data_IF_351630953735
#
_entry.id   IF_351630953735
#
_cell.length_a   1.000
_cell.length_b   1.000
_cell.length_c   1.000
_cell.angle_alpha   90.00
_cell.angle_beta   90.00
_cell.angle_gamma   90.00
#
_symmetry.space_group_name_H-M   'P 1'
#
loop_
_entity.id
_entity.type
_entity.pdbx_description
1 polymer ?
#
# COMPACT_ATOMS: atom_id res chain seq x y z
N UNK A 1 -46.06 46.52 -13.05
CA UNK A 1 -46.42 45.15 -12.96
C UNK A 1 -44.43 44.80 -12.36
N UNK A 2 -44.63 44.44 -10.84
CA UNK A 2 -43.09 44.09 -10.43
C UNK A 2 -43.55 42.54 -10.01
N UNK A 3 -42.87 41.67 -11.12
CA UNK A 3 -42.79 40.01 -10.43
C UNK A 3 -41.67 39.77 -10.37
N UNK A 4 -41.48 38.86 -9.30
CA UNK A 4 -39.77 38.36 -9.19
C UNK A 4 -40.03 38.13 -7.51
N UNK A 5 -40.68 37.52 -6.78
CA UNK A 5 -40.17 36.22 -5.53
C UNK A 5 -38.87 36.05 -5.28
N UNK A 6 -38.35 36.17 -4.19
CA UNK A 6 -37.10 35.40 -3.51
C UNK A 6 -37.71 34.10 -3.19
N UNK A 7 -37.08 33.12 -3.99
CA UNK A 7 -37.22 32.15 -2.79
C UNK A 7 -36.40 31.11 -2.59
N UNK A 8 -35.55 31.49 -1.44
CA UNK A 8 -35.09 30.17 -1.00
C UNK A 8 -33.84 29.10 -1.60
N UNK A 9 -32.79 29.77 -0.66
CA UNK A 9 -31.67 28.28 -1.09
C UNK A 9 -32.22 27.17 -0.17
N UNK A 10 -31.79 26.06 -0.32
CA UNK A 10 -31.95 24.87 0.08
C UNK A 10 -30.73 24.91 1.55
N UNK A 11 -30.89 24.61 2.67
CA UNK A 11 -30.24 24.88 3.83
C UNK A 11 -29.22 23.68 3.93
N UNK A 12 -27.96 24.23 3.44
CA UNK A 12 -27.09 22.71 3.69
C UNK A 12 -27.01 22.60 4.75
N UNK A 13 -27.31 21.12 5.11
CA UNK A 13 -26.96 19.84 6.51
C UNK A 13 -25.98 20.00 6.29
N UNK A 14 -25.47 20.40 7.59
CA UNK A 14 -23.93 20.63 8.15
C UNK A 14 -23.47 19.03 8.66
N UNK A 15 -23.79 18.18 8.55
CA UNK A 15 -23.72 16.83 8.85
C UNK A 15 -23.55 16.00 7.72
N UNK A 16 -22.94 15.91 6.66
CA UNK A 16 -21.81 15.15 6.30
C UNK A 16 -20.58 14.59 6.07
N UNK A 17 -19.84 15.45 7.06
CA UNK A 17 -18.33 15.73 7.01
C UNK A 17 -17.91 14.49 8.38
N UNK A 18 -18.55 13.11 8.36
CA UNK A 18 -18.39 12.18 9.04
C UNK A 18 -18.28 10.83 8.65
N UNK A 19 -18.40 10.61 6.98
CA UNK A 19 -17.46 9.88 6.60
C UNK A 19 -15.93 9.69 6.42
N UNK A 20 -15.52 9.47 7.47
CA UNK A 20 -14.15 8.74 7.71
C UNK A 20 -13.25 8.21 6.71
N UNK A 21 -13.31 8.62 5.50
CA UNK A 21 -12.34 8.36 4.34
C UNK A 21 -11.09 9.23 4.72
N UNK A 22 -10.27 8.30 5.20
CA UNK A 22 -8.96 8.26 5.25
C UNK A 22 -8.25 8.86 3.81
N UNK A 23 -8.91 10.11 3.34
CA UNK A 23 -7.85 10.81 1.96
C UNK A 23 -7.05 11.31 2.65
N UNK A 24 -5.73 10.48 2.35
CA UNK A 24 -4.61 11.20 2.39
C UNK A 24 -4.74 11.39 1.25
N UNK A 25 -4.46 13.08 0.99
CA UNK A 25 -4.00 13.54 -0.63
C UNK A 25 -3.03 13.17 -1.42
N UNK A 26 -2.48 12.24 -2.22
CA UNK A 26 -1.40 12.06 -3.17
C UNK A 26 -0.91 14.02 -3.35
N UNK A 27 0.19 14.35 -2.99
CA UNK A 27 0.97 15.25 -3.43
C UNK A 27 1.81 14.79 -4.50
N UNK A 28 1.19 15.81 -5.77
CA UNK A 28 1.24 15.72 -7.10
C UNK A 28 2.77 16.25 -7.30
N UNK A 29 3.43 17.15 -6.65
CA UNK A 29 4.69 18.20 -6.52
C UNK A 29 5.41 17.51 -7.32
N UNK A 30 5.81 17.65 -8.46
CA UNK A 30 7.16 17.67 -9.54
C UNK A 30 7.48 16.65 -9.45
N UNK A 31 7.58 15.48 -9.32
CA UNK A 31 8.31 14.51 -9.41
C UNK A 31 7.65 13.53 -9.86
N UNK A 32 7.97 13.03 -11.33
CA UNK A 32 7.45 12.15 -12.11
C UNK A 32 6.55 10.79 -10.80
N UNK A 33 7.88 10.22 -9.98
CA UNK A 33 7.47 9.23 -9.13
C UNK A 33 6.40 9.37 -7.76
N UNK A 34 5.71 8.42 -7.61
CA UNK A 34 5.35 8.59 -6.32
C UNK A 34 5.95 7.38 -5.76
N UNK A 35 6.32 7.65 -4.02
CA UNK A 35 7.05 6.34 -3.47
C UNK A 35 6.25 6.08 -2.17
N UNK A 36 6.21 4.68 -1.91
CA UNK A 36 5.17 4.17 -1.59
C UNK A 36 6.08 2.89 -0.42
N UNK A 37 5.71 3.26 1.07
CA UNK A 37 6.38 2.38 1.97
C UNK A 37 5.32 0.74 2.23
N UNK A 38 5.51 -0.01 2.02
CA UNK A 38 4.92 -1.45 2.24
C UNK A 38 5.32 -2.15 3.44
N UNK A 39 4.69 -2.79 3.93
CA UNK A 39 4.94 -3.93 5.46
C UNK A 39 4.22 -5.37 4.30
N UNK A 40 5.29 -6.04 4.32
CA UNK A 40 4.71 -7.68 3.90
C UNK A 40 4.73 -8.57 5.35
N UNK A 41 3.98 -9.37 5.38
CA UNK A 41 3.53 -10.15 6.09
C UNK A 41 3.09 -11.50 5.87
N UNK A 42 3.71 -13.19 6.04
CA UNK A 42 3.30 -13.98 5.86
C UNK A 42 1.90 -14.06 6.13
N UNK A 43 1.12 -14.75 5.71
CA UNK A 43 -0.19 -15.14 5.99
C UNK A 43 -0.39 -16.29 6.94
N UNK A 44 1.04 -17.27 7.08
CA UNK A 44 0.31 -18.44 7.68
C UNK A 44 1.81 -18.38 8.72
N UNK A 45 1.33 -18.47 9.92
CA UNK A 45 1.85 -18.40 10.96
C UNK A 45 3.04 -20.07 11.34
N UNK A 46 2.47 -20.66 10.27
CA UNK A 46 3.48 -21.80 10.51
C UNK A 46 5.11 -21.87 9.77
N UNK A 47 5.97 -21.72 10.46
CA UNK A 47 7.28 -21.74 10.44
C UNK A 47 7.91 -22.54 9.25
N UNK A 48 7.61 -23.61 8.83
CA UNK A 48 7.63 -24.44 7.65
C UNK A 48 7.36 -24.12 6.03
N UNK A 49 6.45 -22.98 5.99
CA UNK A 49 5.90 -22.15 4.80
C UNK A 49 6.41 -20.91 4.57
N UNK A 50 7.12 -20.37 5.74
CA UNK A 50 7.05 -19.19 5.99
C UNK A 50 8.83 -18.24 5.35
N UNK A 51 9.29 -18.63 3.82
CA UNK A 51 9.95 -17.79 3.26
C UNK A 51 9.70 -16.87 3.54
N UNK A 52 11.01 -15.56 3.55
CA UNK A 52 10.51 -14.07 3.31
C UNK A 52 10.92 -13.49 2.18
N UNK A 53 9.63 -13.22 1.53
CA UNK A 53 9.23 -12.35 0.21
C UNK A 53 10.84 -11.60 0.07
N UNK A 54 10.86 -11.80 -1.25
CA UNK A 54 11.91 -11.25 -2.01
C UNK A 54 11.50 -10.60 -2.73
N UNK A 55 12.87 -9.13 -3.26
CA UNK A 55 12.28 -8.44 -4.30
C UNK A 55 11.33 -8.81 -5.46
N UNK A 56 11.99 -9.80 -5.95
CA UNK A 56 11.82 -10.67 -6.99
C UNK A 56 9.85 -11.16 -7.24
N UNK A 57 10.14 -11.33 -6.33
CA UNK A 57 8.40 -12.22 -5.88
C UNK A 57 7.41 -10.73 -5.27
N UNK A 58 7.99 -9.79 -4.78
CA UNK A 58 7.51 -8.71 -5.05
C UNK A 58 6.69 -8.31 -5.94
N UNK A 59 7.94 -7.97 -6.87
CA UNK A 59 7.77 -7.28 -8.10
C UNK A 59 6.57 -8.21 -9.14
N UNK A 60 6.57 -9.22 -9.27
CA UNK A 60 5.79 -10.29 -9.60
C UNK A 60 4.45 -10.26 -8.71
N UNK A 61 4.42 -10.14 -7.69
CA UNK A 61 3.30 -9.62 -7.07
C UNK A 61 2.22 -8.36 -7.81
N UNK A 62 3.22 -7.46 -7.56
CA UNK A 62 2.61 -5.92 -8.19
C UNK A 62 2.18 -6.00 -9.32
N UNK A 63 2.91 -7.21 -10.57
CA UNK A 63 2.17 -6.61 -11.92
C UNK A 63 1.39 -8.07 -11.96
N UNK A 64 0.95 -9.01 -11.55
CA UNK A 64 -0.24 -9.56 -11.07
C UNK A 64 -1.52 -9.23 -10.48
N UNK A 65 -1.27 -8.04 -9.51
CA UNK A 65 -2.54 -7.40 -8.78
C UNK A 65 -2.95 -6.23 -9.57
N UNK A 66 -1.87 -5.78 -10.68
CA UNK A 66 -2.41 -4.61 -11.33
C UNK A 66 -3.07 -5.11 -12.52
N UNK A 67 -2.49 -6.44 -13.18
CA UNK A 67 -3.45 -6.96 -14.08
C UNK A 67 -4.50 -8.10 -13.51
N UNK A 68 -5.14 -8.11 -12.12
CA UNK A 68 -6.25 -8.47 -12.08
C UNK A 68 -7.46 -7.20 -11.86
N UNK A 69 -6.97 -6.34 -11.31
CA UNK A 69 -7.64 -5.16 -11.15
C UNK A 69 -8.09 -4.48 -12.33
N UNK A 70 -7.02 -3.91 -13.04
CA UNK A 70 -6.63 -2.62 -14.10
C UNK A 70 -6.90 -3.64 -15.89
N UNK A 71 -6.50 -5.11 -15.40
CA UNK A 71 -6.51 -5.74 -17.07
C UNK A 71 -5.35 -5.77 -17.11
N UNK A 72 -5.02 -6.57 -18.47
CA UNK A 72 -3.76 -6.76 -18.83
C UNK A 72 -2.47 -5.66 -19.06
N UNK A 73 -3.68 -3.86 -19.30
CA UNK A 73 -3.41 -3.01 -19.41
C UNK A 73 -2.92 -2.61 -18.57
N UNK A 74 -3.27 -2.51 -17.22
CA UNK A 74 -3.00 -2.37 -15.80
C UNK A 74 -1.37 -2.64 -15.65
N UNK A 75 -1.44 -4.41 -15.98
CA UNK A 75 -0.04 -4.64 -15.71
C UNK A 75 0.93 -4.72 -16.22
N UNK A 76 0.65 -4.31 -17.31
CA UNK A 76 1.78 -4.21 -18.24
C UNK A 76 1.90 -2.33 -18.70
N UNK A 77 1.41 -1.48 -18.31
CA UNK A 77 1.87 -0.54 -18.51
C UNK A 77 2.07 0.89 -17.16
N UNK A 78 1.80 -0.18 -15.95
CA UNK A 78 2.33 0.21 -14.77
C UNK A 78 3.94 0.01 -14.72
N UNK A 79 4.74 1.24 -14.27
CA UNK A 79 6.17 1.34 -14.20
C UNK A 79 6.33 1.55 -12.76
N UNK A 80 6.73 0.44 -12.47
CA UNK A 80 7.34 0.91 -10.62
C UNK A 80 8.65 0.14 -10.60
N UNK A 81 9.41 0.01 -9.58
CA UNK A 81 10.94 -0.85 -8.77
C UNK A 81 9.97 -0.58 -7.68
N UNK A 82 11.12 -1.64 -7.00
CA UNK A 82 11.05 -2.07 -5.72
C UNK A 82 12.85 -1.46 -5.58
N UNK A 83 12.51 -0.22 -4.47
CA UNK A 83 13.95 0.24 -3.87
C UNK A 83 14.77 -0.54 -2.89
N UNK A 84 14.02 -0.74 -1.87
CA UNK A 84 14.57 -1.68 -0.69
C UNK A 84 13.65 -2.59 -0.50
N UNK A 85 14.27 -3.97 0.31
CA UNK A 85 13.08 -4.59 0.83
C UNK A 85 14.07 -5.47 2.23
N UNK A 86 13.54 -4.92 3.40
CA UNK A 86 14.42 -5.06 4.27
C UNK A 86 13.68 -5.70 5.85
N UNK A 87 14.51 -6.65 6.07
CA UNK A 87 14.08 -7.09 7.54
C UNK A 87 12.84 -6.10 8.31
N UNK A 88 11.63 -6.28 9.16
CA UNK A 88 11.11 -5.32 9.69
C UNK A 88 11.21 -6.00 10.94
N UNK A 89 12.31 -4.64 12.02
CA UNK A 89 12.33 -4.53 13.40
C UNK A 89 11.21 -4.42 14.34
N UNK A 90 10.20 -4.04 13.91
CA UNK A 90 8.82 -4.21 15.14
C UNK A 90 8.85 -5.51 15.20
N UNK A 91 9.27 -5.94 16.67
CA UNK A 91 8.66 -6.66 16.92
C UNK A 91 8.45 -7.37 18.58
N UNK A 92 6.88 -7.61 18.55
CA UNK A 92 6.10 -8.12 20.09
C UNK A 92 6.85 -8.78 20.78
N UNK A 93 7.21 -8.85 22.31
CA UNK A 93 8.07 -10.04 22.53
C UNK A 93 6.75 -11.39 22.59
N UNK A 94 7.08 -12.26 21.21
CA UNK A 94 6.30 -13.70 21.08
C UNK A 94 5.75 -14.21 19.88
N UNK A 95 5.82 -12.99 19.00
CA UNK A 95 5.47 -13.69 17.43
C UNK A 95 6.85 -13.96 16.61
N UNK A 96 6.05 -14.36 16.15
CA UNK A 96 7.27 -15.11 14.48
C UNK A 96 7.03 -14.02 13.99
N UNK A 97 8.31 -13.16 13.93
CA UNK A 97 9.05 -12.68 12.48
C UNK A 97 9.66 -12.18 12.27
N UNK A 98 10.90 -13.12 12.24
CA UNK A 98 11.99 -12.83 11.28
C UNK A 98 11.70 -12.81 9.64
N UNK A 99 10.30 -13.13 9.32
CA UNK A 99 9.86 -13.06 7.87
C UNK A 99 9.15 -11.78 7.78
N UNK A 100 8.88 -10.90 8.17
CA UNK A 100 8.31 -9.36 8.39
C UNK A 100 9.34 -8.78 7.36
N UNK A 101 8.74 -8.72 5.57
CA UNK A 101 9.55 -7.50 5.41
C UNK A 101 9.05 -5.69 5.74
N UNK A 102 9.51 -5.37 5.38
CA UNK A 102 9.61 -3.73 5.09
C UNK A 102 9.91 -3.19 3.66
N UNK A 103 9.27 -2.84 2.90
CA UNK A 103 9.88 -2.39 1.28
C UNK A 103 9.17 -1.42 0.75
N UNK A 104 10.66 -0.36 0.32
CA UNK A 104 10.26 0.76 -0.63
C UNK A 104 10.03 0.63 -1.70
N UNK A 105 8.72 1.06 -2.35
CA UNK A 105 8.69 1.30 -3.87
C UNK A 105 8.64 2.43 -4.63
N UNK A 106 8.88 2.96 -5.11
CA UNK A 106 8.84 3.81 -7.03
C UNK A 106 7.59 3.48 -7.45
N UNK A 107 6.59 4.26 -8.43
CA UNK A 107 5.64 4.11 -9.23
C UNK A 107 5.63 5.82 -9.94
N UNK A 108 5.01 5.18 -11.04
CA UNK A 108 4.67 6.21 -12.16
C UNK A 108 3.61 6.96 -11.09
N UNK A 109 3.07 8.06 -11.01
CA UNK A 109 2.52 9.09 -10.45
C UNK A 109 0.85 8.90 -10.74
N UNK A 110 0.93 9.08 -12.12
CA UNK A 110 0.04 8.37 -12.83
C UNK A 110 -1.13 7.04 -12.41
N UNK A 111 0.12 5.76 -12.08
CA UNK A 111 -0.37 4.65 -11.56
C UNK A 111 -0.74 4.01 -9.81
N UNK A 112 0.49 5.49 -9.36
CA UNK A 112 0.32 5.27 -7.97
C UNK A 112 -1.25 5.38 -7.15
N UNK A 113 -2.22 5.80 -7.66
CA UNK A 113 -3.57 5.48 -6.75
C UNK A 113 -4.17 4.22 -7.20
N UNK A 114 -3.78 3.43 -8.79
CA UNK A 114 -4.14 2.32 -8.60
C UNK A 114 -3.68 1.23 -7.95
N UNK A 115 -2.32 1.26 -8.08
CA UNK A 115 -1.11 0.67 -7.09
C UNK A 115 -1.45 0.47 -5.56
N UNK A 116 -1.81 1.94 -5.07
CA UNK A 116 -2.05 2.67 -3.46
C UNK A 116 -3.39 1.45 -2.88
N UNK A 117 -4.36 1.45 -3.55
CA UNK A 117 -5.81 1.15 -3.76
C UNK A 117 -5.74 -0.57 -4.05
N UNK A 118 -5.05 -1.07 -4.40
CA UNK A 118 -5.25 -3.12 -5.20
C UNK A 118 -4.28 -3.50 -4.44
N UNK A 119 -2.79 -2.70 -4.12
CA UNK A 119 -1.87 -4.12 -3.06
C UNK A 119 -2.35 -4.27 -2.00
N UNK A 120 -3.48 -3.73 -1.27
CA UNK A 120 -3.22 -4.37 0.05
C UNK A 120 -4.16 -5.86 -0.01
N UNK A 121 -5.00 -5.68 -0.93
CA UNK A 121 -6.02 -6.76 -1.57
C UNK A 121 -5.24 -8.21 -2.17
N UNK A 122 -3.77 -7.54 -2.71
CA UNK A 122 -3.44 -8.56 -3.60
C UNK A 122 -3.34 -9.84 -2.54
N UNK A 123 -3.44 -10.85 -3.13
CA UNK A 123 -3.68 -12.89 -2.47
C UNK A 123 -2.87 -13.07 -3.65
N UNK A 124 -2.19 -14.04 -2.59
CA UNK A 124 -1.05 -15.07 -3.16
C UNK A 124 -1.95 -16.30 -3.30
N UNK A 125 -2.63 -16.30 -4.09
CA UNK A 125 -2.76 -18.52 -3.82
C UNK A 125 -1.89 -18.41 -5.32
N UNK A 126 -0.96 -19.23 -4.86
CA UNK A 126 -0.75 -19.99 -6.06
C UNK A 126 -1.78 -21.35 -6.71
N UNK A 127 -1.95 -21.27 -7.68
CA UNK A 127 -2.77 -22.13 -8.93
C UNK A 127 -1.92 -23.62 -8.56
N UNK A 128 -0.90 -23.57 -8.03
CA UNK A 128 -0.77 -25.11 -7.76
C UNK A 128 -1.16 -26.15 -6.79
N UNK A 129 -1.75 -27.26 -6.91
CA UNK A 129 -2.25 -28.05 -6.16
C UNK A 129 -1.25 -28.50 -4.81
N UNK A 130 -0.51 -27.72 -4.71
CA UNK A 130 1.18 -27.73 -3.53
C UNK A 130 0.08 -26.81 -2.64
N UNK A 131 -0.10 -27.21 -1.17
CA UNK A 131 -0.81 -27.19 0.19
C UNK A 131 0.14 -25.73 0.77
N UNK A 132 1.48 -25.62 0.37
CA UNK A 132 2.38 -25.69 1.27
C UNK A 132 3.24 -23.95 1.10
N UNK A 133 3.10 -23.33 -0.45
CA UNK A 133 3.56 -22.17 -0.59
C UNK A 133 3.08 -20.69 0.37
N UNK A 134 3.91 -20.00 0.71
CA UNK A 134 3.10 -19.07 1.48
C UNK A 134 2.33 -17.73 0.69
N UNK A 135 1.52 -17.87 1.20
CA UNK A 135 0.08 -16.50 1.46
C UNK A 135 1.14 -15.03 1.72
N UNK A 136 1.25 -14.29 1.30
CA UNK A 136 1.28 -13.09 2.10
C UNK A 136 0.26 -11.57 1.68
N UNK A 137 0.45 -11.13 2.85
CA UNK A 137 -0.40 -9.91 3.06
C UNK A 137 0.22 -8.70 2.57
N UNK A 138 -0.27 -7.78 2.22
CA UNK A 138 0.63 -6.78 2.10
C UNK A 138 -0.37 -5.19 2.92
N UNK A 139 0.43 -4.37 3.56
CA UNK A 139 -0.09 -3.11 3.90
C UNK A 139 0.66 -2.24 3.63
N UNK A 140 -0.35 -1.16 2.95
CA UNK A 140 0.65 0.15 2.64
C UNK A 140 0.88 1.15 3.95
N UNK A 141 1.84 1.17 4.25
CA UNK A 141 2.06 1.90 5.53
C UNK A 141 2.43 3.61 5.52
N UNK A 142 2.60 3.96 4.35
CA UNK A 142 3.05 5.41 4.26
C UNK A 142 3.29 5.78 2.39
N UNK A 143 2.81 6.70 1.74
CA UNK A 143 2.95 7.06 0.89
C UNK A 143 3.24 8.52 0.48
N UNK A 144 3.87 8.83 -0.85
CA UNK A 144 4.16 10.36 -1.15
C UNK A 144 5.07 10.97 -2.02
N UNK A 145 4.73 11.87 -2.84
CA UNK A 145 5.56 12.20 -3.92
C UNK A 145 7.23 12.94 -3.97
N UNK A 146 7.34 12.90 -2.12
CA UNK A 146 9.00 13.38 -1.91
C UNK A 146 9.27 12.09 -1.21
N UNK A 147 10.51 11.37 -1.60
CA UNK A 147 11.29 9.91 -1.07
C UNK A 147 11.55 10.31 0.54
N UNK A 148 12.14 11.82 0.78
CA UNK A 148 12.53 12.40 2.08
C UNK A 148 11.14 11.97 3.23
N UNK A 149 10.01 12.14 2.80
CA UNK A 149 8.85 11.96 3.94
C UNK A 149 8.76 10.36 4.16
N UNK A 150 9.06 9.52 2.83
CA UNK A 150 8.58 8.04 3.51
C UNK A 150 9.87 7.11 3.96
N UNK A 151 11.15 8.07 3.43
CA UNK A 151 12.20 7.79 4.40
C UNK A 151 12.32 7.72 5.80
N UNK A 152 11.74 9.14 6.29
CA UNK A 152 11.37 9.27 7.61
C UNK A 152 10.71 8.76 8.42
N UNK A 153 9.74 7.96 7.52
CA UNK A 153 8.25 7.30 8.03
C UNK A 153 9.30 5.66 8.72
N UNK A 154 10.01 5.22 7.48
CA UNK A 154 10.67 3.67 7.97
C UNK A 154 11.89 4.14 8.39
N UNK A 155 12.74 5.03 8.54
CA UNK A 155 13.36 5.49 10.23
C UNK A 155 12.74 5.13 11.74
N UNK A 156 11.23 6.13 11.51
CA UNK A 156 10.67 6.06 12.23
C UNK A 156 10.21 5.26 12.84
N UNK A 157 10.09 4.00 11.92
CA UNK A 157 9.57 2.50 12.38
C UNK A 157 10.64 1.70 12.80
N UNK A 158 11.72 1.87 11.78
CA UNK A 158 13.10 1.45 12.73
C UNK A 158 13.49 1.62 14.28
N UNK A 159 13.35 2.90 14.38
CA UNK A 159 13.74 3.22 15.42
C UNK A 159 12.45 3.54 16.75
N UNK A 160 11.44 2.87 16.65
CA UNK A 160 10.07 3.19 17.85
C UNK A 160 11.06 1.61 18.51
N UNK A 161 11.45 1.62 19.70
CA UNK A 161 11.55 0.74 20.19
C UNK A 161 10.21 -0.32 21.05
N UNK A 162 10.95 -1.90 20.99
CA UNK A 162 9.78 -2.55 20.82
C UNK A 162 9.04 -2.56 22.24
N UNK A 163 8.84 -1.98 23.19
CA UNK A 163 8.52 -1.72 24.63
C UNK A 163 7.95 -0.55 24.86
N UNK A 164 7.46 0.48 24.01
CA UNK A 164 6.70 1.59 24.64
C UNK A 164 5.38 1.69 24.38
#
# INVERSE_FOLDING_TARGET
MVDGSAATLPRQDPNLDRLGHSRIPIDISSSPWHYVLLEVTPSSLTPASSLPVDAVTLHQLVLKTMGEWYGSVGGSTTKFDVLDLSPSTEHEPGGVGGNVRLGTMRVDTSSAHHLISSIPFASFKSKSSDSDLPSYQVHVLAHSGDLSKVVKQMQKRQQKMPWE
#
